data_IF_519002626745
#
_entry.id   IF_519002626745
#
_cell.length_a   1.000
_cell.length_b   1.000
_cell.length_c   1.000
_cell.angle_alpha   90.00
_cell.angle_beta   90.00
_cell.angle_gamma   90.00
#
_symmetry.space_group_name_H-M   'P 1'
#
loop_
_entity.id
_entity.type
_entity.pdbx_description
1 polymer ?
#
# COMPACT_ATOMS: atom_id res chain seq x y z
N UNK A 1 25.13 -27.22 26.06
CA UNK A 1 25.91 -27.45 25.16
C UNK A 1 27.67 -28.27 26.18
N UNK A 2 27.76 -29.45 25.94
CA UNK A 2 29.01 -30.55 26.80
C UNK A 2 30.24 -29.80 25.90
N UNK A 3 31.42 -29.67 26.86
CA UNK A 3 32.41 -28.99 26.62
C UNK A 3 33.47 -29.99 26.21
N UNK A 4 33.84 -29.64 25.01
CA UNK A 4 34.25 -30.16 24.07
C UNK A 4 35.12 -29.62 23.14
N UNK A 5 36.39 -29.83 23.23
CA UNK A 5 37.32 -28.85 22.41
C UNK A 5 37.74 -29.34 20.62
N UNK A 6 37.49 -28.39 19.95
CA UNK A 6 37.43 -28.65 18.37
C UNK A 6 38.41 -29.50 18.00
N UNK A 7 38.28 -30.69 17.06
CA UNK A 7 39.33 -30.80 16.22
C UNK A 7 39.68 -30.72 15.08
N UNK A 8 41.19 -30.81 14.59
CA UNK A 8 41.09 -30.67 12.97
C UNK A 8 40.30 -31.89 11.81
N UNK A 9 39.09 -31.06 11.12
CA UNK A 9 38.66 -32.07 10.57
C UNK A 9 36.73 -32.52 11.41
N UNK A 10 36.40 -31.79 12.06
CA UNK A 10 35.30 -31.79 12.27
C UNK A 10 34.38 -31.27 11.42
N UNK A 11 33.06 -31.08 11.23
CA UNK A 11 31.89 -30.79 10.21
C UNK A 11 31.25 -30.24 11.15
N UNK A 12 30.51 -29.35 11.35
CA UNK A 12 29.28 -28.87 11.84
C UNK A 12 28.41 -28.62 11.04
N UNK A 13 27.18 -29.03 10.94
CA UNK A 13 25.94 -28.94 10.35
C UNK A 13 25.33 -27.31 10.99
N UNK A 14 25.05 -26.43 10.66
CA UNK A 14 24.69 -25.28 10.94
C UNK A 14 23.59 -25.07 10.29
N UNK A 15 21.88 -25.36 11.26
CA UNK A 15 20.77 -25.14 10.34
C UNK A 15 20.15 -24.39 11.12
N UNK A 16 20.30 -22.68 10.84
CA UNK A 16 19.63 -21.84 11.71
C UNK A 16 18.20 -21.85 11.27
N UNK A 17 17.28 -22.00 10.24
CA UNK A 17 16.43 -22.10 9.82
C UNK A 17 15.74 -23.74 10.27
N UNK A 18 16.29 -24.65 10.37
CA UNK A 18 15.36 -26.15 10.28
C UNK A 18 14.32 -25.75 11.13
N UNK A 19 13.68 -24.92 12.18
CA UNK A 19 12.38 -24.70 12.91
C UNK A 19 12.01 -23.48 12.80
N UNK A 20 12.80 -22.78 11.98
CA UNK A 20 11.85 -21.46 11.76
C UNK A 20 10.37 -21.22 11.70
N UNK A 21 10.49 -22.29 10.92
CA UNK A 21 8.58 -22.55 10.78
C UNK A 21 7.81 -22.85 11.90
N UNK A 22 8.46 -23.33 12.90
CA UNK A 22 8.19 -23.97 14.01
C UNK A 22 7.06 -22.87 15.00
N UNK A 23 8.77 -21.92 14.96
CA UNK A 23 8.41 -20.91 15.77
C UNK A 23 7.34 -19.53 15.54
N UNK A 24 6.65 -20.23 13.77
CA UNK A 24 5.71 -19.14 13.16
C UNK A 24 4.43 -19.52 13.83
N UNK A 25 3.92 -18.49 15.17
CA UNK A 25 2.05 -18.70 16.07
C UNK A 25 1.60 -17.66 15.28
N UNK A 26 0.03 -18.17 15.38
CA UNK A 26 -0.63 -17.01 14.83
C UNK A 26 -0.94 -16.62 16.46
N UNK A 27 -1.02 -15.01 16.83
CA UNK A 27 -1.02 -14.73 17.73
C UNK A 27 -2.41 -13.71 18.53
N UNK A 28 -2.94 -14.07 17.11
CA UNK A 28 -4.66 -13.37 17.18
C UNK A 28 -5.11 -14.39 17.46
N UNK A 29 -6.07 -14.68 17.83
CA UNK A 29 -6.94 -15.80 18.39
C UNK A 29 -8.27 -15.22 18.87
N UNK A 30 -8.73 -14.40 18.35
CA UNK A 30 -9.95 -13.81 18.69
C UNK A 30 -9.98 -12.37 17.64
N UNK A 31 -11.52 -12.00 17.49
CA UNK A 31 -11.87 -11.02 16.23
C UNK A 31 -11.54 -9.65 17.15
N UNK A 32 -11.64 -9.62 18.57
CA UNK A 32 -11.17 -8.78 19.33
C UNK A 32 -9.85 -8.28 19.59
N UNK A 33 -9.00 -9.26 19.20
CA UNK A 33 -7.64 -8.88 19.02
C UNK A 33 -6.99 -8.41 17.97
N UNK A 34 -8.07 -8.24 16.76
CA UNK A 34 -7.87 -7.19 15.91
C UNK A 34 -8.55 -5.64 16.20
N UNK A 35 -7.92 -4.78 16.10
CA UNK A 35 -8.08 -3.15 16.51
C UNK A 35 -9.54 -2.74 15.95
N UNK A 36 -10.56 -3.78 15.71
CA UNK A 36 -12.18 -3.62 14.73
C UNK A 36 -13.02 -2.54 15.42
N UNK A 37 -12.65 -2.22 16.85
CA UNK A 37 -13.51 -2.08 17.39
C UNK A 37 -13.15 -0.29 17.60
N UNK A 38 -14.14 0.53 17.98
CA UNK A 38 -13.50 2.00 18.43
C UNK A 38 -13.51 2.03 19.17
N UNK A 39 -12.66 2.95 19.79
CA UNK A 39 -11.77 2.94 21.39
C UNK A 39 -13.17 3.70 22.41
N UNK A 40 -13.84 4.46 21.73
CA UNK A 40 -15.39 4.86 22.40
C UNK A 40 -16.32 4.25 22.29
N UNK A 41 -17.15 4.10 23.78
CA UNK A 41 -18.23 3.58 23.72
C UNK A 41 -19.57 4.16 24.24
N UNK A 42 -20.77 4.09 23.80
CA UNK A 42 -21.69 4.54 24.86
C UNK A 42 -22.36 3.40 25.31
N UNK A 43 -23.12 3.91 26.84
CA UNK A 43 -24.07 3.08 27.34
C UNK A 43 -25.23 3.94 27.65
N UNK A 44 -25.89 3.24 28.32
CA UNK A 44 -27.44 4.18 28.72
C UNK A 44 -27.49 3.74 29.89
N UNK A 45 -28.22 4.64 31.05
CA UNK A 45 -28.18 4.36 32.35
C UNK A 45 -29.33 3.45 32.72
N UNK A 46 -29.79 2.64 33.47
CA UNK A 46 -30.59 1.64 33.84
C UNK A 46 -31.88 2.52 34.31
N UNK A 47 -31.78 3.65 35.47
CA UNK A 47 -32.57 4.48 35.77
C UNK A 47 -33.19 5.58 35.00
N UNK A 48 -33.00 5.24 33.42
CA UNK A 48 -33.31 6.26 32.05
C UNK A 48 -34.76 5.69 32.08
N UNK A 49 -35.91 6.95 32.42
CA UNK A 49 -37.25 7.17 32.33
C UNK A 49 -37.67 7.70 30.84
N UNK A 50 -36.61 8.35 29.89
CA UNK A 50 -37.21 8.62 28.91
C UNK A 50 -36.63 7.94 27.58
N UNK A 51 -37.10 8.25 26.71
CA UNK A 51 -37.16 7.25 24.90
C UNK A 51 -35.48 8.33 24.59
N UNK A 52 -35.19 8.89 25.26
CA UNK A 52 -33.56 9.33 24.60
C UNK A 52 -32.40 8.39 24.08
N UNK A 53 -31.76 8.72 22.88
CA UNK A 53 -30.81 7.50 22.60
C UNK A 53 -29.73 8.34 22.34
N UNK A 54 -28.63 7.88 22.23
CA UNK A 54 -27.17 8.21 22.31
C UNK A 54 -26.52 7.34 20.62
N UNK A 55 -25.82 7.30 20.03
CA UNK A 55 -25.36 6.60 18.99
C UNK A 55 -23.75 6.06 19.62
N UNK A 56 -23.42 5.47 18.90
CA UNK A 56 -22.07 4.46 19.52
C UNK A 56 -21.02 5.49 19.47
N UNK A 57 -20.88 6.73 18.72
CA UNK A 57 -19.99 7.81 18.50
C UNK A 57 -18.86 7.39 17.37
N UNK A 58 -18.14 8.25 17.16
CA UNK A 58 -17.12 8.60 15.92
C UNK A 58 -16.20 9.59 16.17
N UNK A 59 -15.14 8.63 16.16
CA UNK A 59 -13.60 9.37 16.31
C UNK A 59 -13.55 10.10 15.45
N UNK A 60 -12.54 11.39 15.90
CA UNK A 60 -12.30 12.68 14.70
C UNK A 60 -10.80 12.89 14.98
N UNK A 61 -10.32 12.58 16.08
CA UNK A 61 -8.95 12.68 16.20
C UNK A 61 -8.60 12.67 18.10
N UNK A 62 -7.27 11.93 18.01
CA UNK A 62 -6.47 11.69 19.35
C UNK A 62 -5.39 12.94 19.80
N UNK A 63 -5.25 13.83 18.72
CA UNK A 63 -4.25 14.90 18.94
C UNK A 63 -4.95 15.96 18.69
N UNK A 64 -4.68 17.81 19.30
CA UNK A 64 -4.76 18.41 18.68
C UNK A 64 -4.26 19.12 17.94
N UNK A 65 -5.31 19.39 16.18
CA UNK A 65 -4.33 19.78 14.83
C UNK A 65 -3.68 20.75 15.11
N UNK A 66 -3.64 21.96 15.89
CA UNK A 66 -3.18 23.06 16.06
C UNK A 66 -1.70 23.01 17.57
N UNK A 67 -1.76 22.16 18.09
CA UNK A 67 -0.36 21.96 19.16
C UNK A 67 -0.06 20.65 18.90
N UNK A 68 -0.55 19.22 18.41
CA UNK A 68 -0.12 17.95 18.02
C UNK A 68 0.06 17.19 19.22
N UNK A 69 -0.32 18.04 20.42
CA UNK A 69 -0.88 17.41 21.77
C UNK A 69 -1.72 16.59 21.97
N UNK A 70 -1.55 15.04 22.93
CA UNK A 70 -2.89 14.68 23.16
C UNK A 70 -3.81 14.99 23.58
N UNK A 71 -5.25 14.60 23.24
CA UNK A 71 -6.01 15.16 24.07
C UNK A 71 -6.67 14.70 25.02
N UNK A 72 -7.33 15.27 26.01
CA UNK A 72 -7.31 15.19 27.79
C UNK A 72 -7.40 13.54 27.92
N UNK A 73 -8.45 12.85 26.78
CA UNK A 73 -9.36 11.27 26.85
C UNK A 73 -8.05 10.21 26.69
N UNK A 74 -7.24 10.70 25.88
CA UNK A 74 -6.09 9.90 25.57
C UNK A 74 -4.64 10.17 25.55
N UNK A 75 -4.73 10.55 26.79
CA UNK A 75 -3.11 10.87 27.64
C UNK A 75 -2.58 9.74 27.70
N UNK A 76 -3.39 8.10 28.39
CA UNK A 76 -2.63 7.11 28.24
C UNK A 76 -3.88 5.73 27.44
N UNK A 77 -2.60 5.24 27.32
CA UNK A 77 -2.75 3.88 26.41
C UNK A 77 -3.72 3.45 26.71
N UNK A 78 -4.92 2.47 26.32
CA UNK A 78 -5.84 1.59 26.65
C UNK A 78 -6.84 2.57 27.64
N UNK A 79 -7.45 3.25 27.80
CA UNK A 79 -8.51 4.13 28.92
C UNK A 79 -8.35 5.31 28.10
N UNK A 80 -9.59 6.03 28.93
CA UNK A 80 -10.16 7.38 28.46
C UNK A 80 -9.86 7.90 29.90
N UNK A 81 -8.57 8.69 29.64
CA UNK A 81 -8.57 9.07 30.77
C UNK A 81 -8.59 10.24 31.97
N UNK A 82 -9.85 10.71 30.68
CA UNK A 82 -10.82 11.91 31.66
C UNK A 82 -12.18 11.08 31.79
N UNK A 83 -12.45 9.57 31.30
CA UNK A 83 -13.64 9.24 31.60
C UNK A 83 -13.90 7.72 32.75
N UNK A 84 -15.22 7.26 32.62
CA UNK A 84 -15.88 7.57 32.16
C UNK A 84 -16.29 8.82 32.39
N UNK A 85 -17.06 9.59 31.40
CA UNK A 85 -17.73 10.56 30.98
C UNK A 85 -19.37 10.67 31.33
N UNK A 86 -20.16 11.03 32.55
CA UNK A 86 -21.69 10.98 32.05
C UNK A 86 -22.10 12.45 31.63
N UNK A 87 -23.43 11.76 30.89
CA UNK A 87 -23.77 13.03 30.45
C UNK A 87 -25.44 13.30 30.89
N UNK A 88 -25.78 14.19 32.13
CA UNK A 88 -26.78 13.77 33.05
C UNK A 88 -27.76 15.00 32.26
N UNK A 89 -28.48 14.66 32.07
CA UNK A 89 -30.43 15.35 31.69
C UNK A 89 -30.92 16.12 32.49
N UNK A 90 -31.09 17.56 32.61
CA UNK A 90 -31.55 18.35 33.57
C UNK A 90 -32.68 19.35 33.58
N UNK A 91 -33.79 19.60 33.91
CA UNK A 91 -34.61 20.81 33.71
C UNK A 91 -33.59 22.04 33.66
N UNK A 92 -33.61 22.26 32.31
CA UNK A 92 -33.27 24.08 32.07
C UNK A 92 -33.98 25.16 32.18
N UNK A 93 -34.51 25.44 32.95
CA UNK A 93 -35.89 26.06 33.15
C UNK A 93 -36.98 26.63 32.44
N UNK A 94 -36.63 27.83 32.03
CA UNK A 94 -37.92 28.46 30.52
C UNK A 94 -37.04 27.58 29.28
N UNK A 95 -35.64 27.94 29.04
CA UNK A 95 -34.75 27.36 27.87
C UNK A 95 -35.16 25.49 27.58
N UNK A 96 -36.05 24.79 28.44
CA UNK A 96 -35.92 23.15 28.18
C UNK A 96 -35.58 22.63 29.07
N UNK A 97 -35.32 21.25 28.03
CA UNK A 97 -34.25 20.14 28.89
C UNK A 97 -32.56 20.54 28.23
N UNK A 98 -31.85 19.99 29.14
CA UNK A 98 -30.69 20.26 28.72
C UNK A 98 -29.41 19.38 29.71
N UNK A 99 -28.36 19.12 28.90
CA UNK A 99 -27.27 17.90 29.48
C UNK A 99 -26.10 18.64 29.93
N UNK A 100 -25.67 17.92 30.57
CA UNK A 100 -24.44 18.13 30.77
C UNK A 100 -23.13 17.27 30.94
N UNK A 101 -22.17 17.24 30.81
CA UNK A 101 -21.23 16.52 30.68
C UNK A 101 -19.98 16.46 31.39
N UNK A 102 -19.76 15.21 32.65
CA UNK A 102 -19.04 15.22 33.78
C UNK A 102 -18.21 14.19 33.38
N UNK A 103 -16.70 14.31 34.36
CA UNK A 103 -16.39 13.49 34.22
C UNK A 103 -16.08 12.80 35.86
N UNK A 104 -15.49 11.51 35.70
CA UNK A 104 -15.53 10.55 36.92
C UNK A 104 -15.38 10.93 38.34
N UNK A 105 -16.43 10.32 39.34
CA UNK A 105 -16.38 11.25 40.40
C UNK A 105 -15.10 10.63 41.26
N UNK A 106 -14.25 11.69 42.26
CA UNK A 106 -15.50 12.54 42.98
C UNK A 106 -15.19 13.85 42.64
N UNK A 107 -14.51 14.07 41.47
CA UNK A 107 -14.94 15.55 41.06
C UNK A 107 -15.34 15.92 40.02
N UNK A 108 -16.05 14.97 39.51
CA UNK A 108 -17.58 15.33 38.38
C UNK A 108 -17.37 16.51 37.55
N UNK A 109 -16.09 17.02 37.46
CA UNK A 109 -15.64 18.12 36.52
C UNK A 109 -16.94 18.16 35.32
N UNK A 110 -17.44 19.56 34.81
CA UNK A 110 -17.49 19.66 33.87
C UNK A 110 -17.03 19.36 32.77
N UNK A 111 -16.99 18.60 31.71
CA UNK A 111 -15.83 18.91 30.18
C UNK A 111 -16.61 19.31 29.00
N UNK A 112 -16.25 20.54 28.58
CA UNK A 112 -16.97 20.98 28.00
C UNK A 112 -17.76 21.75 28.56
N UNK A 113 -18.77 22.74 27.80
CA UNK A 113 -19.28 23.81 28.25
C UNK A 113 -20.98 22.99 29.06
N UNK A 114 -21.00 23.41 29.88
CA UNK A 114 -22.49 23.14 31.18
C UNK A 114 -23.62 23.67 30.25
N UNK A 115 -24.66 22.91 31.27
CA UNK A 115 -26.07 23.25 30.75
C UNK A 115 -26.64 23.62 29.28
N UNK A 116 -26.03 22.49 28.14
CA UNK A 116 -26.09 22.69 26.70
C UNK A 116 -27.42 22.40 26.53
N UNK A 117 -28.41 23.40 26.08
CA UNK A 117 -29.55 22.88 25.11
C UNK A 117 -29.96 21.77 24.46
N UNK A 118 -30.95 20.87 24.65
CA UNK A 118 -31.17 19.94 23.80
C UNK A 118 -32.64 20.08 23.13
N UNK A 119 -32.67 20.35 22.40
CA UNK A 119 -33.91 20.42 21.36
C UNK A 119 -34.49 19.22 20.85
N UNK A 120 -35.55 19.22 21.43
CA UNK A 120 -36.21 17.66 20.64
C UNK A 120 -37.12 17.82 19.43
N UNK A 121 -36.83 16.57 18.94
CA UNK A 121 -37.15 16.54 17.66
C UNK A 121 -35.99 16.67 16.31
N UNK A 122 -34.69 16.97 17.33
CA UNK A 122 -33.31 17.36 16.57
C UNK A 122 -32.51 16.12 16.87
N UNK A 123 -31.30 16.29 16.23
CA UNK A 123 -30.06 15.33 16.23
C UNK A 123 -29.43 16.71 16.74
N UNK A 124 -29.21 16.28 17.94
CA UNK A 124 -28.17 17.18 19.74
C UNK A 124 -26.50 16.40 19.13
N UNK A 125 -25.93 17.49 19.52
CA UNK A 125 -23.91 16.87 19.14
C UNK A 125 -23.68 16.89 20.59
N UNK A 126 -23.02 15.96 21.54
CA UNK A 126 -22.30 16.01 22.59
C UNK A 126 -21.12 16.83 22.69
N UNK A 127 -20.01 16.87 21.87
CA UNK A 127 -18.80 17.62 21.61
C UNK A 127 -18.43 17.95 19.97
N UNK A 128 -18.12 19.42 20.39
CA UNK A 128 -17.93 19.73 18.98
C UNK A 128 -17.23 19.13 17.50
N UNK A 129 -17.15 19.38 16.24
CA UNK A 129 -16.57 18.54 15.93
C UNK A 129 -15.23 19.40 15.34
N UNK A 130 -15.51 20.76 15.41
CA UNK A 130 -14.85 21.86 15.16
C UNK A 130 -13.29 21.81 16.00
N UNK A 131 -12.11 21.95 15.74
CA UNK A 131 -11.12 21.30 16.52
C UNK A 131 -10.58 22.83 17.45
N UNK A 132 -11.34 24.13 16.83
CA UNK A 132 -11.38 25.68 17.58
C UNK A 132 -12.55 25.53 18.86
N UNK A 133 -13.11 24.41 19.09
CA UNK A 133 -13.92 24.98 19.80
C UNK A 133 -13.41 24.57 21.58
N UNK A 134 -12.39 24.26 21.62
CA UNK A 134 -11.57 25.17 23.09
C UNK A 134 -12.13 23.51 23.63
N UNK A 135 -12.23 23.27 25.03
CA UNK A 135 -12.94 22.38 26.04
C UNK A 135 -13.96 21.42 25.46
N UNK A 136 -15.04 22.11 24.33
CA UNK A 136 -15.94 21.46 23.81
C UNK A 136 -15.74 20.34 22.61
N UNK A 137 -14.21 20.23 22.33
CA UNK A 137 -13.64 19.36 21.48
C UNK A 137 -12.93 18.64 22.40
N UNK A 138 -13.41 17.07 21.72
CA UNK A 138 -12.62 16.13 22.73
C UNK A 138 -11.99 14.68 21.74
N UNK A 139 -11.86 15.16 20.44
CA UNK A 139 -11.76 14.24 19.84
C UNK A 139 -12.60 13.61 19.08
N UNK A 140 -13.44 13.18 19.82
CA UNK A 140 -14.85 12.34 19.47
C UNK A 140 -16.16 12.83 19.22
N UNK A 141 -17.45 12.27 19.05
CA UNK A 141 -18.65 13.07 18.83
C UNK A 141 -19.28 11.93 19.21
N UNK A 142 -20.56 12.32 19.62
CA UNK A 142 -22.00 11.33 20.01
C UNK A 142 -22.99 12.23 19.71
N UNK A 143 -24.31 11.69 19.00
CA UNK A 143 -25.04 12.37 18.78
C UNK A 143 -26.28 11.86 19.81
N UNK A 144 -27.01 12.64 19.95
CA UNK A 144 -28.13 12.29 20.98
C UNK A 144 -29.81 12.33 20.87
N UNK A 145 -30.51 11.65 20.61
CA UNK A 145 -32.00 11.92 20.03
C UNK A 145 -33.03 11.65 20.61
N UNK A 146 -34.40 11.54 20.45
CA UNK A 146 -35.29 11.11 21.19
C UNK A 146 -35.33 12.27 22.09
N UNK A 147 -36.81 11.67 23.08
CA UNK A 147 -37.29 12.38 24.23
C UNK A 147 -36.42 12.23 25.91
N UNK A 148 -35.15 12.54 26.09
CA UNK A 148 -35.23 12.14 27.33
C UNK A 148 -35.72 12.75 28.58
N UNK A 149 -35.33 12.28 29.60
CA UNK A 149 -36.11 12.79 30.93
C UNK A 149 -35.49 13.45 31.49
N UNK A 150 -35.87 14.26 32.84
CA UNK A 150 -35.13 14.80 33.45
C UNK A 150 -34.71 13.72 34.41
N UNK A 151 -33.01 13.37 35.13
CA UNK A 151 -32.57 12.40 35.67
C UNK A 151 -31.78 11.25 34.88
N UNK A 152 -32.26 11.26 33.05
CA UNK A 152 -31.91 10.29 32.40
C UNK A 152 -30.22 10.78 32.33
N UNK A 153 -29.40 9.46 32.24
CA UNK A 153 -27.81 9.71 32.11
C UNK A 153 -27.46 8.60 30.90
N UNK A 154 -26.30 9.06 30.25
CA UNK A 154 -25.47 8.16 29.17
C UNK A 154 -24.15 8.11 29.86
N UNK A 155 -23.51 7.11 29.72
CA UNK A 155 -21.85 6.57 30.07
C UNK A 155 -21.56 6.85 28.64
N UNK A 156 -20.24 7.61 27.99
CA UNK A 156 -19.08 7.59 27.32
C UNK A 156 -17.86 6.51 28.09
N UNK A 157 -17.66 5.70 27.78
CA UNK A 157 -16.23 5.04 28.37
C UNK A 157 -15.52 4.48 26.89
N UNK A 158 -14.18 4.17 27.48
CA UNK A 158 -13.35 3.67 27.07
C UNK A 158 -13.89 1.88 26.74
N UNK A 159 -13.78 1.35 24.96
CA UNK A 159 -14.36 0.10 24.69
C UNK A 159 -13.34 -1.11 24.92
N UNK A 160 -12.76 -1.05 26.21
CA UNK A 160 -11.85 -2.15 26.41
C UNK A 160 -11.89 -3.45 26.10
N UNK A 161 -12.81 -4.03 25.79
CA UNK A 161 -13.12 -5.39 25.28
C UNK A 161 -13.98 -5.84 23.59
N UNK A 162 -13.92 -4.68 23.39
CA UNK A 162 -14.29 -4.21 21.48
C UNK A 162 -15.79 -5.08 21.42
N UNK A 163 -16.26 -5.90 22.22
CA UNK A 163 -17.22 -6.76 22.15
C UNK A 163 -18.41 -6.29 21.05
N UNK A 164 -18.42 -6.71 19.75
CA UNK A 164 -19.62 -6.68 18.96
C UNK A 164 -19.36 -5.10 18.27
N UNK A 165 -18.05 -4.81 18.18
CA UNK A 165 -18.11 -3.68 17.49
C UNK A 165 -16.63 -3.88 16.90
N UNK A 166 -17.28 -3.71 15.59
CA UNK A 166 -16.66 -3.70 14.00
C UNK A 166 -16.40 -2.40 13.34
N UNK A 167 -16.86 -1.33 14.05
CA UNK A 167 -16.74 0.05 13.15
C UNK A 167 -15.41 0.34 12.49
N UNK A 168 -14.39 0.09 12.93
CA UNK A 168 -13.39 -0.18 12.40
C UNK A 168 -13.02 -0.52 11.16
N UNK A 169 -13.61 -1.53 11.61
CA UNK A 169 -13.41 -2.61 10.13
C UNK A 169 -13.91 -2.08 9.13
N UNK A 170 -15.28 -1.88 9.37
CA UNK A 170 -16.45 -1.04 8.31
C UNK A 170 -15.76 0.00 7.40
N UNK A 171 -15.39 1.13 8.54
CA UNK A 171 -14.52 1.89 8.03
C UNK A 171 -13.23 1.97 6.90
N UNK A 172 -12.70 0.88 6.97
CA UNK A 172 -11.33 0.11 6.71
C UNK A 172 -11.96 -0.05 5.28
N UNK A 173 -12.94 -0.88 4.82
CA UNK A 173 -13.55 -1.67 4.13
C UNK A 173 -14.22 -0.58 3.32
N UNK A 174 -14.79 0.63 3.74
CA UNK A 174 -15.21 2.00 3.04
C UNK A 174 -14.26 2.41 2.79
N UNK A 175 -12.77 2.25 2.51
CA UNK A 175 -11.85 2.78 2.17
C UNK A 175 -11.39 2.31 0.56
N UNK A 176 -11.86 1.09 0.54
CA UNK A 176 -11.35 0.11 -0.65
C UNK A 176 -12.42 0.94 -1.85
N UNK A 177 -13.56 1.68 -1.80
CA UNK A 177 -14.38 2.30 -2.76
C UNK A 177 -14.21 4.18 -2.17
N UNK A 178 -13.93 4.41 -1.41
CA UNK A 178 -13.74 6.21 -1.04
C UNK A 178 -12.45 6.38 -2.07
N UNK A 179 -12.94 7.41 -2.73
CA UNK A 179 -12.04 8.50 -3.21
C UNK A 179 -11.36 9.05 -3.01
N UNK A 180 -9.93 8.15 -2.11
CA UNK A 180 -8.65 9.23 -1.66
C UNK A 180 -7.70 9.33 -1.66
N UNK A 181 -7.42 8.50 -3.41
CA UNK A 181 -6.11 8.99 -4.43
C UNK A 181 -6.58 10.25 -5.43
N UNK A 182 -5.63 10.25 -5.87
CA UNK A 182 -5.28 11.38 -7.15
C UNK A 182 -6.30 12.71 -7.24
N UNK A 183 -5.76 13.39 -5.63
CA UNK A 183 -6.71 14.71 -5.07
C UNK A 183 -8.44 14.75 -4.87
N UNK A 184 -8.54 13.06 -4.07
CA UNK A 184 -10.06 12.30 -4.27
C UNK A 184 -10.39 12.38 -5.24
N UNK A 185 -9.97 12.07 -6.57
CA UNK A 185 -10.63 11.22 -7.51
C UNK A 185 -11.11 10.06 -7.76
N UNK A 186 -9.91 9.26 -7.17
CA UNK A 186 -10.01 7.65 -7.42
C UNK A 186 -10.41 6.98 -5.96
N UNK A 187 -10.84 5.87 -6.00
CA UNK A 187 -10.43 4.62 -5.23
C UNK A 187 -9.06 4.04 -4.99
N UNK A 188 -8.87 2.91 -4.29
CA UNK A 188 -7.53 2.33 -4.46
C UNK A 188 -7.72 1.23 -5.88
N UNK A 189 -8.98 0.66 -6.12
CA UNK A 189 -9.53 -0.24 -7.11
C UNK A 189 -8.93 0.55 -8.39
N UNK A 190 -9.85 1.19 -8.68
CA UNK A 190 -9.48 2.64 -10.12
C UNK A 190 -8.48 2.48 -10.27
N UNK A 191 -7.48 3.20 -9.11
CA UNK A 191 -6.07 3.96 -9.36
C UNK A 191 -5.18 2.05 -9.70
N UNK A 192 -5.57 1.07 -8.91
CA UNK A 192 -4.82 -0.23 -9.17
C UNK A 192 -4.94 -0.54 -10.43
N UNK A 193 -6.21 -0.49 -10.99
CA UNK A 193 -6.44 -1.03 -12.16
C UNK A 193 -6.03 -0.10 -13.30
N UNK A 194 -5.75 1.46 -13.21
CA UNK A 194 -5.03 2.26 -14.32
C UNK A 194 -3.77 1.61 -14.09
N UNK A 195 -3.25 1.76 -12.88
CA UNK A 195 -1.27 1.05 -12.80
C UNK A 195 -1.27 -0.22 -13.88
N UNK A 196 -2.16 -0.96 -13.25
CA UNK A 196 -2.01 -2.28 -14.27
C UNK A 196 -2.25 -2.16 -16.02
N UNK A 197 -3.17 -1.02 -16.38
CA UNK A 197 -3.15 -0.77 -17.48
C UNK A 197 -1.75 0.45 -17.98
N UNK A 198 -1.28 1.01 -17.36
CA UNK A 198 -0.13 1.71 -17.93
C UNK A 198 0.69 1.49 -18.06
N UNK A 199 1.36 -0.39 -17.30
CA UNK A 199 2.22 -1.15 -17.38
C UNK A 199 2.00 -2.16 -18.66
N UNK A 200 0.40 -2.63 -18.94
CA UNK A 200 -0.12 -3.31 -20.28
C UNK A 200 0.38 -2.33 -21.25
N UNK A 201 0.16 -1.25 -21.19
CA UNK A 201 0.35 -0.04 -22.65
C UNK A 201 1.64 -0.65 -22.77
N UNK A 202 2.38 0.08 -21.45
CA UNK A 202 4.25 0.28 -21.71
C UNK A 202 4.73 -0.93 -22.05
N UNK A 203 4.40 -1.86 -21.71
CA UNK A 203 5.07 -3.39 -21.75
C UNK A 203 4.46 -3.52 -23.67
N UNK A 204 3.29 -3.77 -24.07
CA UNK A 204 2.58 -3.74 -25.28
C UNK A 204 3.63 -2.76 -26.24
N UNK A 205 3.97 -1.50 -26.23
CA UNK A 205 4.84 -0.36 -26.92
C UNK A 205 6.42 -1.00 -26.90
N UNK A 206 6.81 -1.72 -25.65
CA UNK A 206 8.20 -1.93 -25.80
C UNK A 206 8.39 -3.36 -26.48
N UNK A 207 7.17 -4.19 -26.82
CA UNK A 207 7.13 -5.65 -27.60
C UNK A 207 7.02 -5.30 -28.98
N UNK A 208 6.32 -4.27 -29.48
CA UNK A 208 6.47 -2.98 -30.63
C UNK A 208 8.00 -2.82 -30.98
N UNK A 209 8.48 -2.43 -30.16
CA UNK A 209 9.75 -1.36 -30.82
C UNK A 209 11.05 -2.29 -30.76
N UNK A 210 10.32 -3.75 -29.92
CA UNK A 210 11.34 -5.14 -30.22
C UNK A 210 11.26 -5.29 -31.35
N UNK A 211 10.32 -5.54 -32.03
CA UNK A 211 9.93 -6.42 -33.11
C UNK A 211 10.22 -5.44 -34.28
N UNK A 212 9.62 -4.00 -34.27
CA UNK A 212 10.54 -3.18 -35.30
C UNK A 212 11.90 -2.76 -35.48
N UNK A 213 12.93 -2.74 -33.86
CA UNK A 213 14.35 -3.09 -34.03
C UNK A 213 14.82 -4.22 -34.71
N UNK A 214 13.99 -5.53 -34.26
CA UNK A 214 14.98 -7.09 -34.92
C UNK A 214 14.42 -6.65 -36.28
N UNK A 215 13.27 -6.22 -37.00
CA UNK A 215 13.05 -6.03 -38.23
C UNK A 215 14.15 -5.24 -39.38
N UNK A 216 14.50 -4.07 -38.04
CA UNK A 216 15.49 -3.10 -38.95
C UNK A 216 16.96 -3.75 -38.74
N UNK A 217 17.26 -4.74 -37.76
CA UNK A 217 18.58 -5.35 -37.52
C UNK A 217 18.16 -6.90 -38.83
N UNK A 218 18.06 -7.34 -39.09
CA UNK A 218 17.59 -8.01 -40.54
C UNK A 218 17.82 -7.01 -41.40
N UNK A 219 17.38 -6.22 -41.57
CA UNK A 219 17.22 -5.46 -43.12
C UNK A 219 18.76 -4.91 -43.28
N UNK A 220 18.86 -4.62 -42.38
CA UNK A 220 20.80 -3.72 -42.14
C UNK A 220 21.68 -4.95 -42.32
N UNK A 221 21.39 -5.69 -41.52
CA UNK A 221 22.40 -6.90 -42.08
C UNK A 221 22.76 -7.42 -43.53
N UNK A 222 21.16 -7.73 -43.82
CA UNK A 222 21.31 -8.23 -45.46
C UNK A 222 22.21 -7.19 -46.24
N UNK A 223 21.51 -6.31 -45.93
CA UNK A 223 22.34 -4.81 -46.55
C UNK A 223 23.57 -4.74 -46.64
N UNK A 224 24.36 -4.78 -45.21
CA UNK A 224 25.81 -5.10 -45.06
C UNK A 224 26.23 -6.30 -45.75
N UNK A 225 25.70 -7.38 -46.21
CA UNK A 225 25.83 -8.72 -46.18
C UNK A 225 25.94 -8.55 -48.00
N UNK A 226 24.88 -7.52 -48.51
CA UNK A 226 24.74 -7.92 -49.96
C UNK A 226 26.15 -7.14 -50.55
N UNK A 227 26.45 -6.12 -49.90
CA UNK A 227 27.90 -5.08 -50.09
C UNK A 227 29.26 -5.86 -49.81
N UNK A 228 29.34 -6.79 -48.53
CA UNK A 228 30.98 -6.93 -47.87
C UNK A 228 30.37 -8.37 -47.90
N UNK A 229 29.52 -9.25 -48.14
CA UNK A 229 29.31 -10.76 -49.05
C UNK A 229 29.98 -11.31 -49.76
N UNK A 230 30.84 -12.64 -49.49
CA UNK A 230 31.62 -13.09 -50.56
C UNK A 230 30.47 -13.95 -51.04
N UNK A 231 30.44 -13.70 -52.70
CA UNK A 231 29.90 -14.93 -53.37
C UNK A 231 31.18 -16.31 -53.37
N UNK A 232 30.78 -17.50 -52.63
CA UNK A 232 31.87 -18.35 -52.81
C UNK A 232 31.72 -19.55 -54.47
N UNK A 233 30.54 -19.00 -54.82
CA UNK A 233 30.10 -19.76 -55.70
C UNK A 233 31.00 -18.50 -57.22
N UNK A 234 31.01 -17.62 -56.79
CA UNK A 234 31.73 -16.21 -57.76
C UNK A 234 33.07 -16.13 -57.92
N UNK A 235 33.57 -16.07 -56.62
CA UNK A 235 35.26 -16.81 -56.44
C UNK A 235 35.49 -18.15 -56.71
N UNK A 236 34.85 -19.12 -56.51
CA UNK A 236 34.54 -20.46 -56.80
C UNK A 236 35.27 -20.23 -58.96
N UNK A 237 34.78 -19.63 -59.39
CA UNK A 237 34.12 -19.55 -61.01
C UNK A 237 35.25 -18.42 -61.19
N UNK A 238 35.70 -17.52 -60.67
CA UNK A 238 37.17 -16.61 -60.79
C UNK A 238 38.03 -17.75 -60.60
N UNK A 239 38.27 -18.30 -59.47
CA UNK A 239 39.12 -19.10 -58.97
C UNK A 239 39.80 -20.05 -60.23
N UNK A 240 38.75 -21.14 -60.67
CA UNK A 240 38.85 -21.82 -61.99
C UNK A 240 39.37 -21.18 -62.89
N UNK A 241 39.10 -20.00 -63.32
CA UNK A 241 39.64 -19.00 -64.64
C UNK A 241 41.27 -18.69 -64.09
N UNK A 242 41.39 -18.70 -62.97
CA UNK A 242 42.89 -18.36 -62.99
C UNK A 242 43.58 -19.42 -62.79
N UNK A 243 42.89 -20.77 -62.70
CA UNK A 243 44.02 -22.24 -62.49
C UNK A 243 44.02 -22.17 -63.97
N UNK A 244 42.88 -22.12 -65.02
CA UNK A 244 43.19 -22.22 -66.44
C UNK A 244 43.94 -20.94 -67.03
N UNK A 245 44.29 -19.69 -66.22
CA UNK A 245 44.85 -18.86 -67.14
C UNK A 245 46.48 -19.37 -66.56
N UNK A 246 46.62 -19.71 -65.44
CA UNK A 246 47.96 -20.43 -65.02
C UNK A 246 48.64 -21.38 -65.84
N UNK A 247 47.88 -22.41 -65.99
CA UNK A 247 48.12 -23.57 -66.78
C UNK A 247 48.26 -22.78 -68.21
N UNK A 248 47.46 -22.44 -68.96
CA UNK A 248 47.51 -21.57 -70.43
C UNK A 248 49.38 -21.03 -69.62
N UNK A 249 49.39 -19.80 -69.32
CA UNK A 249 50.89 -19.49 -69.07
C UNK A 249 51.91 -20.55 -69.22
N UNK A 250 51.95 -21.15 -67.89
CA UNK A 250 52.74 -22.58 -68.17
C UNK A 250 53.02 -22.60 -69.11
N UNK A 251 52.05 -23.40 -70.43
CA UNK A 251 52.26 -23.92 -71.41
C UNK A 251 52.81 -23.08 -72.60
N UNK A 252 52.74 -21.73 -72.53
CA UNK A 252 53.15 -20.69 -73.15
C UNK A 252 54.48 -20.82 -73.02
N UNK A 253 55.06 -20.71 -71.44
CA UNK A 253 56.56 -20.85 -70.65
C UNK A 253 57.01 -21.92 -71.97
N UNK A 254 56.19 -22.75 -71.73
CA UNK A 254 57.07 -24.26 -71.70
C UNK A 254 57.34 -24.54 -73.67
N UNK A 255 56.03 -23.47 -74.32
CA UNK A 255 56.29 -23.57 -75.69
C UNK A 255 57.92 -22.75 -76.19
N UNK A 256 57.57 -21.19 -75.57
CA UNK A 256 58.81 -20.70 -75.41
C UNK A 256 59.92 -21.43 -75.49
N UNK A 257 60.44 -21.97 -74.19
CA UNK A 257 61.81 -22.66 -74.17
C UNK A 257 61.94 -23.72 -74.93
N UNK A 258 60.93 -24.38 -75.57
CA UNK A 258 60.99 -25.24 -76.68
C UNK A 258 61.51 -24.71 -77.82
N UNK A 259 60.98 -23.39 -78.37
CA UNK A 259 61.22 -22.24 -79.42
C UNK A 259 62.78 -22.44 -78.93
N UNK A 260 63.36 -21.70 -77.81
CA UNK A 260 64.63 -21.19 -77.02
C UNK A 260 65.69 -22.13 -77.44
N UNK A 261 65.31 -23.26 -77.12
CA UNK A 261 65.99 -24.63 -77.15
C UNK A 261 66.43 -25.36 -78.60
N UNK A 262 65.22 -24.98 -79.82
CA UNK A 262 65.36 -25.42 -80.51
C UNK A 262 66.14 -24.05 -81.70
N UNK A 263 66.23 -23.37 -81.34
CA UNK A 263 67.32 -21.84 -82.04
C UNK A 263 68.21 -22.63 -81.48
N UNK A 264 68.65 -22.64 -80.12
CA UNK A 264 69.97 -22.34 -79.73
C UNK A 264 70.25 -24.16 -80.57
N UNK A 265 70.30 -25.14 -81.06
CA UNK A 265 70.25 -26.27 -81.18
C UNK A 265 70.51 -25.83 -82.84
N UNK A 266 69.95 -24.91 -83.65
CA UNK A 266 70.50 -24.89 -84.92
C UNK A 266 70.93 -24.26 -85.08
N UNK A 267 72.09 -23.22 -84.25
CA UNK A 267 73.03 -22.85 -84.28
C UNK A 267 74.49 -23.34 -83.71
N UNK A 268 74.44 -24.42 -83.88
CA UNK A 268 75.66 -25.50 -83.37
C UNK A 268 75.54 -26.26 -84.71
#
# INVERSE_FOLDING_TARGET
>A
MEDGTFNAGDKYLIQPSRNAAESIGLQVNREEDLAFASPIRATTGDQNVGTGKIDQGTMLNVRSPFTGSLLPGFQTAGELANGPLTIAFAAGGPSGMTFTVTGPPPASATVGTANQPYEAGKINTVFSDDPAAGADYQGFQFKLTGQPATGDTFEIAYNSNGVSDNRNAELLAGLGTANTLNGKSQSFTESYAGLVEDIGVKTRQSQFDLEAGKTLLEQSTGQRESVSGVNLDEEAGKLIQYQAAYNASAKVISVAQDLFNTLLQTFR
#
